data_IF_647681953542
#
_entry.id   IF_647681953542
#
_cell.length_a   1.000
_cell.length_b   1.000
_cell.length_c   1.000
_cell.angle_alpha   90.00
_cell.angle_beta   90.00
_cell.angle_gamma   90.00
#
_symmetry.space_group_name_H-M   'P 1'
#
loop_
_entity.id
_entity.type
_entity.pdbx_description
1 polymer ?
#
# COMPACT_ATOMS: atom_id res chain seq x y z
N UNK A 1 -12.12 31.10 -5.66
CA UNK A 1 -12.80 30.14 -4.76
C UNK A 1 -14.12 29.73 -5.47
N UNK A 2 -14.92 30.09 -6.04
CA UNK A 2 -16.64 29.73 -6.70
C UNK A 2 -16.07 29.22 -7.64
N UNK A 3 -15.14 29.35 -8.96
CA UNK A 3 -14.73 28.31 -9.93
C UNK A 3 -14.09 26.91 -9.96
N UNK A 4 -13.55 27.20 -8.46
CA UNK A 4 -12.78 26.23 -8.46
C UNK A 4 -13.51 25.08 -7.48
N UNK A 5 -14.93 25.20 -6.83
CA UNK A 5 -16.00 24.38 -6.24
C UNK A 5 -16.33 23.48 -7.09
N UNK A 6 -17.09 24.70 -8.44
CA UNK A 6 -17.61 24.45 -9.49
C UNK A 6 -17.19 22.96 -9.99
N UNK A 7 -16.08 23.42 -10.37
CA UNK A 7 -14.75 22.56 -11.00
C UNK A 7 -14.99 21.12 -10.56
N UNK A 8 -15.00 20.92 -9.21
CA UNK A 8 -14.64 19.66 -8.44
C UNK A 8 -15.98 19.01 -7.81
N UNK A 9 -17.02 20.04 -7.57
CA UNK A 9 -17.80 19.76 -7.02
C UNK A 9 -18.73 18.30 -7.40
N UNK A 10 -18.60 17.57 -8.36
CA UNK A 10 -19.25 15.90 -8.79
C UNK A 10 -17.99 15.35 -8.04
N UNK A 11 -17.02 15.48 -8.18
CA UNK A 11 -15.36 14.90 -6.84
C UNK A 11 -16.14 14.66 -5.79
N UNK A 12 -16.03 15.75 -4.80
CA UNK A 12 -16.60 16.18 -3.91
C UNK A 12 -17.76 15.15 -3.36
N UNK A 13 -19.01 15.34 -3.87
CA UNK A 13 -19.94 14.40 -3.59
C UNK A 13 -19.88 13.39 -4.22
N UNK A 14 -19.41 12.84 -4.84
CA UNK A 14 -18.57 11.18 -5.24
C UNK A 14 -18.00 10.76 -3.98
N UNK A 15 -16.96 11.41 -3.42
CA UNK A 15 -15.86 11.01 -2.29
C UNK A 15 -16.75 11.07 -1.22
N UNK A 16 -17.83 12.25 -0.83
CA UNK A 16 -18.53 12.06 0.03
C UNK A 16 -19.29 10.81 0.11
N UNK A 17 -19.99 10.60 -0.61
CA UNK A 17 -20.80 9.45 -0.62
C UNK A 17 -20.40 8.08 -0.43
N UNK A 18 -18.97 8.39 -1.19
CA UNK A 18 -18.32 6.84 -0.98
C UNK A 18 -17.51 7.03 0.63
N UNK A 19 -17.61 7.93 1.30
CA UNK A 19 -17.08 8.28 2.87
C UNK A 19 -18.19 7.79 3.80
N UNK A 20 -19.48 7.88 3.17
CA UNK A 20 -20.34 7.44 4.15
C UNK A 20 -20.50 6.17 4.00
N UNK A 21 -20.24 5.30 2.65
CA UNK A 21 -20.54 4.31 2.68
C UNK A 21 -19.65 3.20 3.36
N UNK A 22 -18.42 3.67 3.16
CA UNK A 22 -16.93 3.55 3.66
C UNK A 22 -17.22 3.47 5.42
N UNK A 23 -17.43 4.67 5.99
CA UNK A 23 -17.67 4.64 7.91
C UNK A 23 -19.00 3.21 8.09
N UNK A 24 -20.20 3.52 7.02
CA UNK A 24 -21.55 2.09 7.05
C UNK A 24 -20.28 0.83 7.66
N UNK A 25 -19.69 0.77 6.26
CA UNK A 25 -19.14 -0.75 6.52
C UNK A 25 -18.09 -1.26 7.69
N UNK A 26 -17.34 -0.15 7.84
CA UNK A 26 -16.34 -0.16 9.13
C UNK A 26 -16.42 0.07 10.46
N UNK A 27 -17.93 0.71 10.97
CA UNK A 27 -18.83 0.78 11.84
C UNK A 27 -19.43 -0.35 12.31
N UNK A 28 -19.36 -1.86 10.85
CA UNK A 28 -19.86 -3.18 10.91
C UNK A 28 -18.89 -4.42 10.75
N UNK A 29 -17.80 -3.63 11.06
CA UNK A 29 -16.77 -4.91 10.73
C UNK A 29 -16.64 -5.23 12.49
N UNK A 30 -16.83 -6.49 12.93
CA UNK A 30 -16.86 -7.04 13.61
C UNK A 30 -16.08 -7.83 14.42
N UNK A 31 -14.88 -8.20 13.36
CA UNK A 31 -14.03 -8.90 13.52
C UNK A 31 -12.46 -8.86 12.51
N UNK A 32 -11.93 -9.65 12.86
CA UNK A 32 -10.77 -9.87 11.53
C UNK A 32 -10.69 -11.04 10.97
N UNK A 33 -10.13 -10.94 9.57
CA UNK A 33 -9.22 -12.60 9.40
C UNK A 33 -8.14 -12.63 9.84
N UNK A 34 -7.53 -13.72 10.34
CA UNK A 34 -6.65 -14.42 10.12
C UNK A 34 -5.39 -13.31 9.97
N UNK A 35 -5.24 -13.42 8.02
CA UNK A 35 -4.06 -12.54 8.08
C UNK A 35 -4.18 -11.18 8.30
N UNK A 36 -5.44 -10.25 8.61
CA UNK A 36 -5.27 -8.72 9.73
C UNK A 36 -4.59 -8.97 11.00
N UNK A 37 -5.10 -10.41 11.84
CA UNK A 37 -3.76 -10.80 13.22
C UNK A 37 -3.10 -11.05 12.65
N UNK A 38 -2.20 -11.87 12.17
CA UNK A 38 -0.90 -11.68 11.58
C UNK A 38 -0.14 -10.61 11.23
N UNK A 39 -0.92 -9.18 10.50
CA UNK A 39 -0.68 -7.83 10.03
C UNK A 39 -0.73 -7.02 10.83
N UNK A 40 -1.56 -7.09 11.89
CA UNK A 40 -1.15 -6.53 13.10
C UNK A 40 0.21 -6.80 14.13
N UNK A 41 0.09 -8.43 14.55
CA UNK A 41 1.24 -8.91 15.00
C UNK A 41 2.47 -8.25 14.45
N UNK A 42 2.73 -8.63 13.44
CA UNK A 42 4.21 -8.33 12.93
C UNK A 42 4.73 -6.74 12.61
N UNK A 43 3.05 -6.38 12.58
CA UNK A 43 3.44 -4.52 13.02
C UNK A 43 3.70 -4.18 14.58
N UNK A 44 3.47 -4.81 15.38
CA UNK A 44 3.22 -4.38 17.02
C UNK A 44 3.95 -5.27 17.38
N UNK A 45 4.49 -6.05 18.02
CA UNK A 45 4.42 -6.95 18.25
C UNK A 45 6.26 -6.79 18.61
N UNK A 46 7.09 -6.56 19.45
CA UNK A 46 7.99 -6.23 20.03
C UNK A 46 9.19 -7.54 19.58
N UNK A 47 10.20 -7.47 18.30
CA UNK A 47 10.38 -8.41 18.27
C UNK A 47 10.21 -10.17 18.01
N UNK A 48 8.57 -10.11 18.08
CA UNK A 48 8.23 -11.64 18.10
C UNK A 48 7.55 -11.41 17.36
N UNK A 49 8.08 -11.99 15.72
CA UNK A 49 7.23 -12.18 14.27
C UNK A 49 5.59 -12.88 14.48
N UNK A 50 5.77 -14.20 15.46
CA UNK A 50 4.87 -15.21 16.13
C UNK A 50 4.32 -14.62 17.55
N UNK A 51 2.74 -15.07 17.74
CA UNK A 51 2.18 -15.00 18.60
C UNK A 51 2.84 -16.44 19.30
N UNK A 52 3.63 -17.08 19.22
CA UNK A 52 4.45 -18.34 19.93
C UNK A 52 5.95 -17.78 20.46
N UNK A 53 6.35 -16.66 19.76
CA UNK A 53 7.35 -16.22 19.91
C UNK A 53 7.30 -15.03 21.20
N UNK A 54 6.46 -14.93 21.58
CA UNK A 54 5.93 -14.32 23.25
C UNK A 54 6.68 -15.19 24.18
N UNK A 55 7.14 -14.23 25.14
CA UNK A 55 7.70 -14.93 26.12
C UNK A 55 8.06 -16.36 26.43
N UNK A 56 9.01 -16.25 25.39
CA UNK A 56 10.23 -17.12 25.03
C UNK A 56 9.77 -18.82 24.51
N UNK A 57 9.33 -18.32 23.83
CA UNK A 57 7.97 -19.87 23.37
C UNK A 57 7.25 -20.80 23.98
N UNK A 58 7.24 -20.20 25.52
CA UNK A 58 6.46 -20.85 26.52
C UNK A 58 4.91 -20.72 26.10
N UNK A 59 4.56 -20.32 24.92
CA UNK A 59 3.29 -20.42 24.72
C UNK A 59 2.77 -21.72 23.47
N UNK A 60 3.75 -22.34 22.62
CA UNK A 60 3.73 -23.40 21.88
C UNK A 60 3.17 -24.18 22.85
N UNK A 61 2.28 -24.72 21.66
CA UNK A 61 1.17 -26.10 22.33
C UNK A 61 0.25 -25.73 23.44
N UNK A 62 0.07 -24.12 23.82
CA UNK A 62 -0.80 -24.15 24.79
C UNK A 62 -1.54 -23.09 24.00
N UNK A 63 -3.13 -23.08 24.91
CA UNK A 63 -4.44 -22.20 25.08
C UNK A 63 -3.91 -20.57 25.16
N UNK A 64 -3.81 -20.14 24.22
CA UNK A 64 -3.60 -18.43 24.43
C UNK A 64 -4.45 -17.99 24.79
N UNK A 65 -4.46 -17.34 26.17
CA UNK A 65 -5.89 -16.41 26.64
C UNK A 65 -5.59 -14.97 26.16
N UNK A 66 -6.91 -14.11 25.95
CA UNK A 66 -7.40 -13.02 25.43
C UNK A 66 -6.49 -11.63 25.83
N UNK A 67 -5.67 -11.87 26.69
CA UNK A 67 -4.62 -10.98 27.18
C UNK A 67 -3.34 -11.42 26.46
N UNK A 68 -2.58 -12.06 26.03
CA UNK A 68 -1.80 -12.87 24.93
C UNK A 68 -1.76 -12.58 23.69
N UNK A 69 -3.25 -13.08 23.26
CA UNK A 69 -3.54 -12.04 21.86
C UNK A 69 -3.35 -10.63 21.86
N UNK A 70 -4.00 -10.09 22.78
CA UNK A 70 -3.81 -8.41 22.75
C UNK A 70 -2.25 -7.66 22.82
N UNK A 71 -1.87 -8.25 23.65
CA UNK A 71 -0.44 -8.23 23.32
C UNK A 71 0.44 -8.43 22.57
N UNK A 72 0.42 -9.80 21.58
CA UNK A 72 1.05 -9.62 20.36
C UNK A 72 0.10 -8.27 19.31
N UNK A 73 -1.26 -7.99 19.34
CA UNK A 73 -1.85 -7.06 18.68
C UNK A 73 -1.46 -5.92 18.74
N UNK A 74 -0.94 -5.30 19.77
CA UNK A 74 -0.43 -3.93 20.31
C UNK A 74 1.21 -3.17 20.37
N UNK A 75 1.20 -2.14 20.60
CA UNK A 75 2.72 -1.78 20.37
C UNK A 75 2.24 -1.48 21.97
N UNK A 76 3.34 -1.94 22.63
CA UNK A 76 3.75 -1.95 24.35
C UNK A 76 4.27 -0.17 24.15
N UNK A 77 4.23 0.09 25.54
CA UNK A 77 4.79 2.06 25.75
C UNK A 77 6.06 1.97 25.34
N UNK A 78 7.03 1.19 25.82
CA UNK A 78 8.61 1.48 25.86
C UNK A 78 9.06 0.85 23.97
N UNK A 79 7.61 0.66 23.00
CA UNK A 79 8.11 0.09 22.01
C UNK A 79 7.60 0.78 20.89
N UNK A 80 7.40 1.76 21.18
CA UNK A 80 6.40 2.81 20.33
C UNK A 80 7.69 3.12 19.12
N UNK A 81 7.14 3.19 17.46
CA UNK A 81 7.24 3.44 16.36
C UNK A 81 9.18 2.79 16.32
N UNK A 82 8.99 1.29 16.75
CA UNK A 82 9.48 0.67 16.31
C UNK A 82 9.66 -0.25 15.24
N UNK A 83 10.57 0.88 14.32
CA UNK A 83 10.50 0.05 12.96
C UNK A 83 11.65 -0.97 12.57
N UNK A 84 12.90 -1.00 13.21
CA UNK A 84 13.43 -1.71 13.70
C UNK A 84 13.10 -3.29 13.92
N UNK A 85 12.21 -3.34 14.94
CA UNK A 85 11.27 -4.65 15.28
C UNK A 85 10.13 -4.57 14.20
N UNK A 86 9.28 -4.09 13.61
CA UNK A 86 9.10 -4.28 12.13
C UNK A 86 9.57 -5.01 11.01
N UNK A 87 11.11 -4.02 10.59
CA UNK A 87 11.78 -4.96 10.13
C UNK A 87 12.23 -6.67 10.13
N UNK A 88 12.52 -6.61 11.32
CA UNK A 88 12.71 -7.69 11.84
C UNK A 88 11.81 -8.96 11.75
N UNK A 89 10.73 -8.78 12.14
CA UNK A 89 9.40 -9.63 12.09
C UNK A 89 9.08 -10.15 10.63
N UNK A 90 9.14 -9.04 9.72
CA UNK A 90 9.08 -9.04 8.38
C UNK A 90 9.96 -10.13 7.89
N UNK A 91 11.42 -9.93 8.14
CA UNK A 91 12.17 -10.91 7.60
C UNK A 91 11.75 -12.44 8.05
N UNK A 92 11.18 -12.30 8.87
CA UNK A 92 10.20 -14.04 9.26
C UNK A 92 9.20 -14.33 8.60
N UNK A 93 8.68 -13.02 8.11
CA UNK A 93 6.69 -13.86 7.05
C UNK A 93 7.60 -13.64 5.81
N UNK A 94 6.49 -13.21 4.88
CA UNK A 94 6.74 -13.67 3.29
C UNK A 94 6.45 -12.09 2.29
N UNK A 95 6.07 -10.91 2.97
CA UNK A 95 5.73 -10.07 2.75
C UNK A 95 6.90 -8.92 3.13
N UNK A 96 6.84 -7.64 2.21
CA UNK A 96 7.53 -6.79 2.71
C UNK A 96 7.18 -5.63 3.58
N UNK A 97 7.70 -4.95 4.19
CA UNK A 97 7.87 -4.12 5.51
C UNK A 97 6.88 -2.91 5.42
N UNK A 98 7.20 -2.43 4.23
CA UNK A 98 6.30 -0.51 3.90
C UNK A 98 4.79 -0.77 4.60
N UNK A 99 3.59 -1.77 3.91
CA UNK A 99 2.36 -1.37 4.88
C UNK A 99 2.54 -1.76 6.59
N UNK A 100 3.54 -2.22 7.24
CA UNK A 100 3.35 -2.86 8.06
C UNK A 100 4.13 -1.79 9.40
N UNK A 101 4.91 -1.13 8.70
CA UNK A 101 6.04 0.26 9.19
C UNK A 101 4.75 1.46 9.14
N UNK A 102 3.70 1.51 8.39
CA UNK A 102 2.67 2.49 8.30
C UNK A 102 1.68 2.11 9.56
N UNK A 103 1.16 0.75 9.16
CA UNK A 103 0.72 0.52 10.70
C UNK A 103 1.14 0.39 12.37
N UNK A 104 2.25 -0.14 12.34
CA UNK A 104 3.22 0.28 13.59
C UNK A 104 3.45 1.97 13.67
N UNK A 105 3.21 2.97 12.69
CA UNK A 105 3.59 4.45 12.97
C UNK A 105 1.77 4.72 13.85
N UNK A 106 1.05 4.20 12.70
CA UNK A 106 -0.17 4.62 13.17
C UNK A 106 -0.81 3.59 14.78
N UNK A 107 -0.44 2.61 15.01
CA UNK A 107 -0.66 2.35 16.44
C UNK A 107 0.12 2.30 17.44
N UNK A 108 1.03 3.58 17.35
CA UNK A 108 2.24 3.75 17.99
C UNK A 108 2.14 4.84 19.30
N UNK A 109 0.44 5.37 18.43
CA UNK A 109 -0.32 6.70 18.79
C UNK A 109 -1.03 6.35 20.01
N UNK A 110 -1.65 4.67 20.18
CA UNK A 110 -2.62 4.17 20.85
C UNK A 110 -2.10 3.09 21.48
N UNK A 111 -0.74 3.37 22.49
CA UNK A 111 -0.28 2.21 23.17
C UNK A 111 -0.64 1.56 24.26
N UNK A 112 -0.74 -0.19 23.96
CA UNK A 112 -1.40 -1.26 25.27
C UNK A 112 -2.85 -1.14 24.86
N UNK A 113 -3.31 0.05 23.83
CA UNK A 113 -4.90 -0.83 23.29
C UNK A 113 -5.33 -1.10 21.94
N UNK A 114 -6.33 -2.24 21.89
CA UNK A 114 -6.32 -3.00 20.75
C UNK A 114 -7.84 -2.50 20.46
N UNK A 115 -7.45 -1.56 18.87
CA UNK A 115 -8.36 -1.05 17.87
C UNK A 115 -8.05 -1.47 16.75
N UNK A 116 -9.44 -2.00 15.79
CA UNK A 116 -9.29 -1.86 14.45
C UNK A 116 -9.58 -0.64 13.88
N UNK A 117 -9.85 0.38 14.49
CA UNK A 117 -10.25 2.07 14.51
C UNK A 117 -8.75 3.01 13.67
N UNK A 118 -7.93 3.18 14.49
CA UNK A 118 -6.50 3.82 13.53
C UNK A 118 -5.85 3.10 12.36
N UNK A 119 -6.00 2.03 11.85
CA UNK A 119 -5.77 0.97 10.86
C UNK A 119 -6.77 1.22 9.69
N UNK A 120 -8.16 1.07 10.11
CA UNK A 120 -9.07 1.38 9.01
C UNK A 120 -9.31 3.24 8.96
N UNK A 121 -9.02 3.81 9.46
CA UNK A 121 -8.58 5.30 9.31
C UNK A 121 -7.40 5.95 8.34
N UNK A 122 -6.36 5.26 8.59
CA UNK A 122 -5.20 5.01 7.95
C UNK A 122 -5.79 4.14 6.46
N UNK A 123 -6.53 3.41 6.06
CA UNK A 123 -6.82 2.58 5.27
C UNK A 123 -7.64 3.29 4.63
N UNK A 124 -8.58 4.14 4.82
CA UNK A 124 -9.88 5.36 4.58
C UNK A 124 -8.87 6.35 3.87
N UNK A 125 -7.96 7.14 4.78
CA UNK A 125 -7.07 7.74 4.11
C UNK A 125 -6.12 7.63 2.63
N UNK A 126 -5.69 6.32 2.77
CA UNK A 126 -4.97 6.02 1.68
C UNK A 126 -5.69 5.33 0.76
N UNK A 127 -6.89 5.14 0.98
CA UNK A 127 -8.25 4.80 -0.47
C UNK A 127 -8.49 6.08 -0.64
N UNK A 128 -8.81 7.35 -0.42
CA UNK A 128 -9.58 8.59 -0.86
C UNK A 128 -8.30 9.26 -1.69
N UNK A 129 -7.11 9.05 -1.51
CA UNK A 129 -6.06 9.21 -2.10
C UNK A 129 -5.39 8.63 -3.51
N UNK A 130 -6.42 7.37 -3.37
CA UNK A 130 -6.06 6.50 -4.44
C UNK A 130 -7.31 7.11 -5.74
N UNK A 131 -8.59 7.26 -4.92
CA UNK A 131 -10.03 7.69 -5.54
C UNK A 131 -8.97 8.89 -6.30
N UNK A 132 -8.95 10.09 -5.43
CA UNK A 132 -8.47 11.20 -6.28
C UNK A 132 -7.03 11.26 -7.18
N UNK A 133 -6.45 10.16 -7.01
CA UNK A 133 -5.60 9.73 -8.24
C UNK A 133 -5.96 9.41 -9.53
N UNK A 134 -7.23 8.51 -8.98
CA UNK A 134 -8.17 7.68 -9.76
C UNK A 134 -8.29 8.66 -11.05
N UNK A 135 -9.32 9.48 -10.25
CA UNK A 135 -9.47 11.01 -11.07
C UNK A 135 -9.03 11.44 -11.76
N UNK A 136 -7.69 11.86 -11.46
CA UNK A 136 -6.72 12.78 -12.18
C UNK A 136 -6.14 11.85 -12.97
N UNK A 137 -6.05 10.31 -13.23
CA UNK A 137 -5.71 9.87 -14.42
C UNK A 137 -6.34 10.00 -15.21
N UNK A 138 -7.72 9.55 -14.73
CA UNK A 138 -8.98 9.85 -15.99
C UNK A 138 -9.26 11.11 -16.43
N UNK A 139 -9.12 12.49 -15.82
CA UNK A 139 -9.03 13.01 -16.35
C UNK A 139 -7.72 13.64 -17.67
N UNK A 140 -6.82 12.86 -17.27
CA UNK A 140 -5.81 12.84 -17.99
C UNK A 140 -5.14 12.02 -19.49
N UNK A 141 -6.52 11.40 -19.31
CA UNK A 141 -6.36 10.16 -20.62
C UNK A 141 -7.26 10.50 -21.60
N UNK A 142 -8.62 11.20 -21.16
CA UNK A 142 -9.73 11.38 -21.67
C UNK A 142 -10.71 12.61 -21.77
N UNK A 143 -9.97 13.38 -20.80
CA UNK A 143 -10.16 14.90 -20.91
C UNK A 143 -11.82 15.01 -20.27
N UNK A 144 -12.50 13.97 -19.99
CA UNK A 144 -14.07 13.83 -19.46
C UNK A 144 -14.20 13.73 -18.02
N UNK A 145 -14.81 14.64 -17.39
CA UNK A 145 -15.48 14.91 -15.93
C UNK A 145 -16.06 13.47 -15.58
N UNK A 146 -17.14 13.63 -16.73
CA UNK A 146 -18.13 12.48 -16.40
C UNK A 146 -17.53 10.84 -16.15
N UNK A 147 -16.43 10.75 -17.04
CA UNK A 147 -15.72 9.11 -16.99
C UNK A 147 -14.96 9.38 -15.91
N UNK A 148 -14.43 10.54 -15.70
CA UNK A 148 -13.53 10.70 -14.26
C UNK A 148 -14.12 10.23 -13.02
N UNK A 149 -15.64 10.86 -12.84
CA UNK A 149 -16.52 10.90 -11.46
C UNK A 149 -16.69 9.35 -11.68
N UNK A 150 -17.28 9.13 -13.03
CA UNK A 150 -18.05 7.76 -12.87
C UNK A 150 -17.11 6.58 -12.91
N UNK A 151 -15.54 6.81 -13.09
CA UNK A 151 -14.57 5.25 -12.57
C UNK A 151 -14.64 5.72 -11.32
N UNK A 152 -13.91 7.16 -10.35
CA UNK A 152 -14.44 6.84 -9.39
C UNK A 152 -15.14 6.41 -8.47
N UNK A 153 -16.58 6.51 -8.97
CA UNK A 153 -17.92 6.07 -8.15
C UNK A 153 -17.95 4.06 -8.55
N UNK A 154 -17.54 3.66 -10.11
CA UNK A 154 -17.78 2.52 -10.04
C UNK A 154 -16.75 1.49 -9.46
N UNK A 155 -15.36 2.19 -8.77
CA UNK A 155 -14.20 1.80 -8.19
C UNK A 155 -14.27 1.61 -6.98
N UNK A 156 -15.12 2.79 -6.59
CA UNK A 156 -15.28 3.69 -5.05
C UNK A 156 -16.28 2.82 -3.98
N UNK A 157 -17.53 2.38 -5.01
CA UNK A 157 -18.35 1.66 -4.55
C UNK A 157 -18.66 -0.04 -4.95
N UNK A 158 -17.82 -0.21 -5.48
CA UNK A 158 -17.06 -1.57 -5.69
C UNK A 158 -16.90 -2.55 -4.77
N UNK A 159 -17.35 -3.49 -4.70
CA UNK A 159 -16.98 -5.05 -3.74
C UNK A 159 -15.65 -4.27 -3.41
N UNK A 160 -14.76 -4.86 -4.64
CA UNK A 160 -13.65 -4.95 -4.81
C UNK A 160 -12.88 -3.61 -4.04
N UNK A 161 -13.00 -2.79 -4.21
CA UNK A 161 -12.68 -1.47 -3.66
C UNK A 161 -13.27 -0.78 -1.80
N UNK A 162 -14.50 -1.58 -1.45
CA UNK A 162 -14.75 -1.61 -0.56
C UNK A 162 -13.91 -2.44 0.45
N UNK A 163 -13.94 -3.77 -0.02
CA UNK A 163 -12.94 -4.38 0.70
C UNK A 163 -11.66 -4.31 0.87
N UNK A 164 -11.02 -3.61 -0.32
CA UNK A 164 -9.71 -3.31 -0.09
C UNK A 164 -9.59 -2.53 0.99
N UNK A 165 -10.65 -1.53 1.06
CA UNK A 165 -10.05 -0.54 2.46
C UNK A 165 -10.36 -0.96 3.23
N UNK A 166 -11.78 -1.76 3.41
CA UNK A 166 -12.18 -2.42 4.91
C UNK A 166 -10.63 -3.61 5.74
N UNK A 167 -10.19 -4.38 4.65
CA UNK A 167 -9.52 -5.65 4.77
C UNK A 167 -7.34 -4.61 5.40
N UNK A 168 -7.61 -4.74 7.19
CA UNK A 168 -6.55 -4.08 7.57
C UNK A 168 -4.90 -5.33 6.70
N UNK A 169 -4.36 -5.05 5.66
CA UNK A 169 -3.17 -5.48 4.63
C UNK A 169 -3.42 -4.98 3.69
N UNK A 170 -1.79 -4.99 3.05
CA UNK A 170 -1.42 -4.23 2.10
C UNK A 170 -1.68 -3.87 0.77
N UNK A 171 -2.97 -4.17 0.65
CA UNK A 171 -3.43 -4.18 -0.38
C UNK A 171 -4.59 -2.45 -1.11
N UNK A 172 -4.51 -1.86 0.03
CA UNK A 172 -5.06 -0.66 -0.04
C UNK A 172 -3.56 0.32 -0.40
N UNK A 173 -2.82 0.29 0.37
CA UNK A 173 -1.69 0.97 -0.17
C UNK A 173 -1.07 0.24 -1.87
N UNK A 174 -1.18 -0.90 -2.18
CA UNK A 174 -0.73 -1.66 -3.23
C UNK A 174 -1.31 -0.50 -4.49
N UNK A 175 -2.98 -0.54 -4.55
CA UNK A 175 -4.08 0.36 -5.05
C UNK A 175 -3.38 1.67 -5.53
N UNK A 176 -2.93 1.90 -4.09
CA UNK A 176 -2.86 3.45 -4.48
C UNK A 176 -1.48 3.82 -5.29
N UNK A 177 -0.33 2.89 -4.74
CA UNK A 177 0.83 2.79 -5.63
C UNK A 177 0.65 2.56 -7.08
N UNK A 178 -0.35 1.54 -7.57
CA UNK A 178 -0.80 0.96 -9.14
C UNK A 178 -1.28 2.01 -9.43
N UNK A 179 -2.33 2.80 -9.20
CA UNK A 179 -2.62 4.17 -9.67
C UNK A 179 -1.51 5.41 -9.59
N UNK A 180 -0.86 5.51 -9.06
CA UNK A 180 0.09 6.58 -9.06
C UNK A 180 1.46 5.96 -10.09
N UNK A 181 1.27 4.86 -9.90
CA UNK A 181 2.90 4.65 -11.11
C UNK A 181 1.87 5.01 -12.43
N UNK A 182 0.62 4.58 -12.91
CA UNK A 182 0.03 4.97 -13.97
C UNK A 182 0.05 6.24 -14.39
N UNK A 183 -0.21 7.01 -13.35
CA UNK A 183 -0.50 8.30 -13.29
C UNK A 183 0.79 8.92 -13.71
N UNK A 184 1.70 9.02 -13.04
CA UNK A 184 3.22 9.77 -13.36
C UNK A 184 3.39 9.23 -14.62
N UNK A 185 3.26 8.09 -15.03
CA UNK A 185 3.50 7.46 -16.64
C UNK A 185 2.75 8.13 -17.30
N UNK A 186 1.79 8.20 -17.54
CA UNK A 186 0.66 8.85 -18.79
C UNK A 186 1.09 10.80 -18.44
N UNK A 187 1.26 11.04 -17.18
CA UNK A 187 2.15 12.18 -17.10
C UNK A 187 3.42 12.82 -17.42
N UNK A 188 4.09 11.76 -17.66
CA UNK A 188 5.49 11.90 -18.18
C UNK A 188 5.43 11.70 -19.98
N UNK A 189 4.18 10.71 -20.40
CA UNK A 189 3.86 11.17 -22.16
C UNK A 189 3.45 11.97 -22.66
N UNK A 190 3.10 13.08 -21.56
CA UNK A 190 2.37 14.86 -21.87
C UNK A 190 3.27 15.83 -21.30
N UNK A 191 4.05 16.07 -20.26
CA UNK A 191 4.76 17.28 -19.57
C UNK A 191 6.07 17.09 -19.69
N UNK A 192 6.68 15.29 -20.09
CA UNK A 192 8.25 15.23 -20.37
C UNK A 192 9.23 16.18 -18.86
N UNK A 193 8.60 16.20 -17.91
CA UNK A 193 9.22 16.81 -16.73
C UNK A 193 10.01 15.62 -16.11
N UNK A 194 11.79 16.62 -16.06
CA UNK A 194 12.33 15.39 -15.59
C UNK A 194 12.34 14.82 -14.30
N UNK A 195 11.72 15.60 -13.22
CA UNK A 195 11.41 15.34 -12.04
C UNK A 195 10.00 13.80 -11.83
N UNK A 196 9.83 13.74 -13.20
CA UNK A 196 9.11 12.31 -13.17
C UNK A 196 9.73 10.90 -12.90
N UNK A 197 10.71 11.27 -13.50
CA UNK A 197 11.60 9.89 -13.78
C UNK A 197 11.79 9.58 -12.25
N UNK A 198 12.97 10.04 -11.20
CA UNK A 198 13.11 9.72 -9.86
C UNK A 198 11.61 9.66 -8.96
N UNK A 199 10.15 9.86 -9.02
CA UNK A 199 9.70 9.98 -8.54
C UNK A 199 8.75 8.45 -9.05
N UNK A 200 8.96 8.08 -10.25
CA UNK A 200 8.31 6.65 -10.60
C UNK A 200 9.61 5.69 -10.15
N UNK A 201 10.79 6.09 -10.25
CA UNK A 201 11.59 4.53 -9.20
C UNK A 201 11.33 4.84 -8.03
N UNK A 202 10.88 5.75 -7.33
CA UNK A 202 10.65 5.75 -5.85
C UNK A 202 8.97 4.72 -5.84
N UNK A 203 8.19 5.08 -6.79
CA UNK A 203 6.67 4.72 -6.66
C UNK A 203 6.90 3.09 -7.19
N UNK A 204 8.56 2.46 -8.29
CA UNK A 204 8.42 1.27 -8.54
C UNK A 204 8.28 0.70 -7.06
N UNK A 205 10.30 1.48 -6.32
CA UNK A 205 10.50 0.70 -4.66
C UNK A 205 9.43 0.78 -3.99
N UNK A 206 8.43 1.61 -3.55
CA UNK A 206 7.72 1.70 -2.70
C UNK A 206 6.37 0.86 -2.98
N UNK A 207 6.13 0.61 -4.25
CA UNK A 207 5.12 -0.49 -4.62
C UNK A 207 6.06 -2.31 -4.13
N UNK A 208 7.29 -2.28 -4.60
CA UNK A 208 7.68 -3.32 -4.35
C UNK A 208 7.72 -3.66 -2.79
N UNK A 209 8.26 -2.87 -2.04
CA UNK A 209 8.15 -2.95 -0.61
C UNK A 209 7.14 -3.17 0.22
N UNK A 210 5.91 -2.68 -0.56
CA UNK A 210 4.25 -3.04 -0.53
C UNK A 210 4.10 -4.65 -0.54
N UNK A 211 4.10 -5.29 -1.60
CA UNK A 211 4.03 -6.77 -1.91
C UNK A 211 5.11 -6.66 -3.21
N UNK A 212 4.98 -7.89 -3.29
CA UNK A 212 6.60 -8.56 -4.53
C UNK A 212 5.18 -8.57 -6.21
N UNK A 213 4.36 -9.19 -5.90
CA UNK A 213 3.46 -8.87 -7.13
C UNK A 213 3.28 -7.80 -7.56
N UNK A 214 3.62 -6.56 -7.01
CA UNK A 214 3.70 -5.53 -7.80
C UNK A 214 4.40 -5.31 -9.21
N UNK A 215 5.60 -6.19 -8.90
CA UNK A 215 6.90 -6.10 -10.39
C UNK A 215 6.18 -7.09 -11.19
N UNK A 216 5.22 -7.46 -11.34
CA UNK A 216 4.72 -7.83 -13.17
C UNK A 216 3.38 -6.90 -13.00
N UNK A 217 2.94 -5.71 -12.10
CA UNK A 217 2.22 -4.61 -12.94
C UNK A 217 3.45 -3.57 -13.53
N UNK A 218 4.16 -3.38 -12.61
CA UNK A 218 5.23 -2.14 -12.95
C UNK A 218 5.79 -2.81 -14.36
N UNK A 219 6.58 -4.01 -14.25
CA UNK A 219 6.91 -4.57 -15.55
C UNK A 219 6.64 -4.27 -16.51
N UNK A 220 5.03 -4.46 -16.67
CA UNK A 220 4.12 -4.21 -17.94
C UNK A 220 3.72 -2.86 -18.71
N UNK A 221 3.35 -2.09 -17.39
CA UNK A 221 3.29 -0.63 -17.61
C UNK A 221 4.56 -0.11 -18.00
N UNK A 222 5.19 -0.29 -17.53
CA UNK A 222 6.66 0.27 -17.44
C UNK A 222 7.34 -0.24 -19.53
N UNK A 223 6.83 -1.51 -19.77
CA UNK A 223 7.46 -1.80 -20.67
C UNK A 223 6.18 -0.98 -21.59
N UNK A 224 5.10 -0.90 -21.84
CA UNK A 224 4.05 0.27 -22.69
C UNK A 224 5.13 1.64 -22.64
N UNK A 225 5.43 1.96 -21.52
CA UNK A 225 5.74 3.27 -21.74
C UNK A 225 7.22 3.30 -22.66
N UNK A 226 7.91 2.39 -22.34
CA UNK A 226 9.32 1.98 -23.21
C UNK A 226 9.25 2.16 -24.86
N UNK A 227 7.84 0.73 -24.89
CA UNK A 227 7.32 0.76 -26.57
C UNK A 227 6.90 2.11 -26.87
N UNK A 228 6.42 2.64 -26.06
CA UNK A 228 5.65 4.06 -27.08
C UNK A 228 6.89 5.18 -26.78
N UNK A 229 8.20 5.03 -26.33
CA UNK A 229 9.20 6.18 -26.37
C UNK A 229 10.17 5.84 -27.35
N UNK A 230 10.21 4.60 -27.88
CA UNK A 230 10.89 4.10 -29.04
C UNK A 230 9.95 4.19 -30.45
N UNK A 231 8.84 4.24 -30.30
CA UNK A 231 7.66 4.64 -31.51
C UNK A 231 7.59 5.74 -31.44
N UNK A 232 8.23 6.91 -30.88
CA UNK A 232 8.82 8.38 -30.54
C UNK A 232 9.87 8.25 -31.06
N UNK A 233 10.34 8.01 -31.23
CA UNK A 233 12.28 8.00 -31.21
C UNK A 233 12.92 8.86 -30.12
N UNK A 234 12.30 8.61 -29.08
CA UNK A 234 12.41 9.55 -27.46
C UNK A 234 13.62 8.89 -27.16
N UNK A 235 15.01 8.01 -27.38
CA UNK A 235 15.67 7.53 -26.94
C UNK A 235 15.74 8.13 -25.79
N UNK A 236 16.09 9.42 -24.87
CA UNK A 236 16.76 9.97 -24.05
C UNK A 236 15.65 9.58 -22.84
N UNK A 237 14.31 9.92 -23.59
CA UNK A 237 13.19 9.52 -22.77
C UNK A 237 13.10 7.95 -22.27
N UNK A 238 13.15 6.83 -23.18
CA UNK A 238 13.68 5.86 -23.09
C UNK A 238 14.14 5.32 -22.02
N UNK A 239 15.87 5.70 -21.74
CA UNK A 239 17.02 5.35 -21.25
C UNK A 239 16.61 5.78 -19.70
N UNK A 240 16.52 7.49 -19.77
CA UNK A 240 15.92 7.72 -18.58
C UNK A 240 15.09 7.26 -17.72
N UNK A 241 13.69 6.70 -18.35
CA UNK A 241 12.87 6.18 -17.68
C UNK A 241 13.04 4.95 -16.85
N UNK A 242 13.84 3.85 -17.95
CA UNK A 242 14.50 2.36 -17.97
C UNK A 242 15.23 2.33 -16.83
N UNK A 243 16.12 3.52 -16.20
CA UNK A 243 16.67 3.69 -15.40
C UNK A 243 16.48 3.96 -14.09
N UNK A 244 15.22 4.83 -14.17
CA UNK A 244 14.64 5.31 -12.90
C UNK A 244 13.97 3.88 -12.69
N UNK A 245 13.24 3.19 -13.40
CA UNK A 245 12.23 1.96 -13.00
C UNK A 245 13.59 1.05 -12.48
N UNK A 246 14.25 0.69 -13.03
CA UNK A 246 15.35 -0.29 -12.84
C UNK A 246 15.96 -0.01 -11.35
N UNK A 247 16.47 1.41 -11.47
CA UNK A 247 16.82 1.97 -9.97
C UNK A 247 15.70 1.65 -8.89
N UNK A 248 14.89 2.20 -9.32
CA UNK A 248 13.95 1.58 -8.09
C UNK A 248 13.49 0.05 -7.90
N UNK A 249 13.50 -0.82 -8.87
CA UNK A 249 13.50 -1.95 -8.22
C UNK A 249 14.80 -2.65 -7.83
N UNK A 250 15.85 -1.90 -8.32
CA UNK A 250 17.32 -2.89 -7.40
C UNK A 250 17.26 -2.04 -6.39
N UNK A 251 16.78 -1.40 -5.78
CA UNK A 251 16.84 -0.65 -4.35
C UNK A 251 16.40 -1.64 -3.63
N UNK A 252 15.28 -2.25 -3.39
CA UNK A 252 14.84 -3.09 -3.13
C UNK A 252 15.70 -4.25 -2.22
N UNK A 253 16.56 -4.60 -3.36
CA UNK A 253 17.75 -5.46 -2.59
C UNK A 253 18.60 -5.22 -1.04
N UNK A 254 18.97 -4.28 -1.65
CA UNK A 254 19.71 -3.11 0.02
C UNK A 254 18.98 -2.91 1.01
N UNK A 255 17.59 -2.55 0.83
CA UNK A 255 16.22 -2.01 1.58
C UNK A 255 15.97 -3.61 2.55
N UNK A 256 15.85 -4.27 1.80
CA UNK A 256 14.94 -5.69 2.28
C UNK A 256 15.92 -6.96 1.46
N UNK A 257 16.99 -7.08 2.17
CA UNK A 257 17.42 -8.51 1.64
C UNK A 257 16.96 -9.81 1.21
N UNK A 258 16.35 -9.62 3.11
CA UNK A 258 15.41 -11.15 3.10
C UNK A 258 14.44 -11.17 1.65
N UNK A 259 14.54 -10.33 0.85
CA UNK A 259 13.02 -10.48 -0.42
C UNK A 259 13.67 -12.18 -1.64
N UNK A 260 14.96 -11.87 -1.25
CA UNK A 260 15.77 -12.99 -1.85
C UNK A 260 15.78 -14.07 -1.17
N UNK A 261 15.25 -14.42 0.16
CA UNK A 261 14.94 -15.69 0.60
C UNK A 261 13.42 -15.87 0.24
N UNK A 262 12.67 -14.96 0.56
CA UNK A 262 10.99 -14.86 0.66
C UNK A 262 10.90 -15.25 -0.76
N UNK A 263 11.46 -14.88 -2.07
CA UNK A 263 11.02 -15.30 -3.07
C UNK A 263 11.70 -16.57 -3.68
N UNK A 264 12.82 -16.84 -3.39
CA UNK A 264 13.97 -18.25 -3.77
C UNK A 264 13.83 -19.60 -2.35
N UNK A 265 12.79 -19.06 -1.31
CA UNK A 265 13.63 -20.51 -0.72
C UNK A 265 13.29 -21.71 -0.95
N UNK A 266 11.74 -21.40 -1.97
CA UNK A 266 11.21 -23.21 -2.32
C UNK A 266 12.35 -23.09 -3.49
N UNK A 267 12.88 -22.87 -3.89
CA UNK A 267 14.34 -23.16 -5.24
C UNK A 267 15.59 -23.34 -4.56
N UNK A 268 15.69 -23.06 -3.60
CA UNK A 268 17.40 -23.24 -2.92
C UNK A 268 16.80 -24.62 -1.93
N UNK A 269 16.07 -25.35 -1.87
CA UNK A 269 15.89 -26.30 -1.25
C UNK A 269 15.28 -27.69 -2.29
N UNK A 270 15.20 -27.49 -3.24
CA UNK A 270 14.87 -28.31 -4.29
C UNK A 270 16.69 -28.60 -5.33
#
# INVERSE_FOLDING_TARGET
>A
MKNWLKKYAALLLALIVISGVCFLFSSRKEGMFIDEIYTYGLSNSYYAPYVTDLKDGSLIDKVMTRQELVDYLTVGDNDRFAAGSVYYNQTRDVHPPMYYWLLNFVSSFFPGQFSMWPALVMNYIIYMLALVLLYKLVMLLFSSRLNAVMAVLLYGLSTIGLSTMLMIRMYVLLTLLTVLLAYLIARLMHEKKTVLYPLIGLTVFAGLMTQYYFVFYAFFVCLSYDIYALIKKDYRGFVMFSLAALCGAVCLLPAFPACLNQLFADALVS
#
